data_IF_228874687443
#
_entry.id   IF_228874687443
#
_cell.length_a   1.000
_cell.length_b   1.000
_cell.length_c   1.000
_cell.angle_alpha   90.00
_cell.angle_beta   90.00
_cell.angle_gamma   90.00
#
_symmetry.space_group_name_H-M   'P 1'
#
loop_
_entity.id
_entity.type
_entity.pdbx_description
1 polymer ?
#
# COMPACT_ATOMS: atom_id res chain seq x y z
N UNK A 1 5.63 2.80 13.70
CA UNK A 1 5.06 3.21 14.76
C UNK A 1 5.57 2.06 15.77
N UNK A 2 6.47 2.27 16.82
CA UNK A 2 6.89 1.62 17.85
C UNK A 2 6.42 1.10 19.29
N UNK A 3 5.37 2.29 19.71
CA UNK A 3 4.61 2.08 20.55
C UNK A 3 2.88 1.76 20.64
N UNK A 4 2.18 1.18 21.40
CA UNK A 4 1.06 0.73 21.41
C UNK A 4 0.07 1.53 21.30
N UNK A 5 0.34 2.96 22.17
CA UNK A 5 0.00 4.23 22.39
C UNK A 5 0.00 5.14 21.21
N UNK A 6 0.87 5.30 20.29
CA UNK A 6 1.15 5.68 19.30
C UNK A 6 0.55 5.45 18.23
N UNK A 7 -0.10 4.16 18.03
CA UNK A 7 -0.92 2.82 17.47
C UNK A 7 -2.47 3.62 17.34
N UNK A 8 -2.63 3.26 18.61
CA UNK A 8 -3.97 3.57 18.88
C UNK A 8 -4.23 5.26 18.85
N UNK A 9 -3.22 6.06 19.35
CA UNK A 9 -3.88 7.33 18.97
C UNK A 9 -3.50 7.82 17.35
N UNK A 10 -2.85 7.42 16.77
CA UNK A 10 -3.20 7.90 15.20
C UNK A 10 -4.56 7.33 14.21
N UNK A 11 -4.90 5.71 15.00
CA UNK A 11 -5.86 4.98 14.38
C UNK A 11 -6.99 6.15 14.91
N UNK A 12 -7.48 6.45 15.88
CA UNK A 12 -8.59 7.37 16.56
C UNK A 12 -8.21 8.86 16.02
N UNK A 13 -7.48 9.26 15.77
CA UNK A 13 -7.56 10.25 15.54
C UNK A 13 -7.86 10.52 13.67
N UNK A 14 -7.40 9.34 12.99
CA UNK A 14 -7.66 8.86 11.27
C UNK A 14 -9.51 8.77 11.40
N UNK A 15 -9.84 8.15 12.85
CA UNK A 15 -11.80 7.80 12.54
C UNK A 15 -12.18 8.76 13.21
N UNK A 16 -11.57 10.03 13.70
CA UNK A 16 -12.75 10.96 14.47
C UNK A 16 -12.49 12.48 12.99
N UNK A 17 -11.20 12.40 12.19
CA UNK A 17 -11.17 13.11 11.60
C UNK A 17 -11.94 12.61 10.42
N UNK A 18 -11.96 11.23 9.87
CA UNK A 18 -13.13 10.61 8.79
C UNK A 18 -14.28 10.54 9.25
N UNK A 19 -15.48 10.68 10.65
CA UNK A 19 -16.12 10.92 10.66
C UNK A 19 -16.70 12.85 10.67
N UNK A 20 -16.20 13.57 11.15
CA UNK A 20 -16.20 14.87 11.00
C UNK A 20 -16.01 15.49 9.27
N UNK A 21 -15.31 14.47 8.76
CA UNK A 21 -15.81 15.11 7.20
C UNK A 21 -17.10 13.89 6.79
N UNK A 22 -17.34 12.68 6.89
CA UNK A 22 -18.31 11.95 6.30
C UNK A 22 -19.66 11.73 7.24
N UNK A 23 -19.50 12.36 8.23
CA UNK A 23 -20.93 11.97 9.41
C UNK A 23 -20.84 10.56 10.01
N UNK A 24 -20.15 9.59 9.49
CA UNK A 24 -20.32 8.02 9.57
C UNK A 24 -18.92 7.74 10.05
N UNK A 25 -18.62 6.62 11.12
CA UNK A 25 -17.68 5.64 11.49
C UNK A 25 -17.37 5.04 9.59
N UNK A 26 -15.42 5.09 9.80
CA UNK A 26 -15.31 3.70 8.57
C UNK A 26 -15.37 2.69 9.10
N UNK A 27 -15.10 1.79 8.03
CA UNK A 27 -15.23 0.48 8.42
C UNK A 27 -14.10 -0.27 7.94
N UNK A 28 -13.33 0.29 7.37
CA UNK A 28 -12.78 -0.30 6.50
C UNK A 28 -10.93 0.79 6.93
N UNK A 29 -9.80 0.02 6.91
CA UNK A 29 -8.55 0.46 7.52
C UNK A 29 -7.74 0.64 6.05
N UNK A 30 -7.01 1.63 4.91
CA UNK A 30 -5.57 1.75 4.62
C UNK A 30 -4.31 1.23 5.46
N UNK A 31 -3.61 0.19 5.69
CA UNK A 31 -2.56 0.77 6.64
C UNK A 31 -1.58 1.08 5.22
N UNK A 32 -0.84 2.11 5.94
CA UNK A 32 0.61 2.77 5.48
C UNK A 32 1.23 1.79 5.01
N UNK A 33 1.44 1.91 3.45
CA UNK A 33 2.01 1.38 2.75
C UNK A 33 1.72 -0.54 2.91
N UNK A 34 1.18 -0.45 2.93
CA UNK A 34 0.38 -2.29 3.29
C UNK A 34 1.14 -2.78 4.56
N UNK A 35 1.81 -2.15 5.40
CA UNK A 35 2.46 -3.05 6.18
C UNK A 35 1.42 -3.08 7.87
N UNK A 36 1.90 -4.34 7.29
CA UNK A 36 0.79 -5.12 8.78
C UNK A 36 1.65 -5.62 9.77
N UNK A 37 1.59 -5.50 11.25
CA UNK A 37 2.36 -5.83 12.18
C UNK A 37 1.72 -6.69 13.05
N UNK A 38 2.27 -8.13 13.27
CA UNK A 38 1.38 -8.80 14.02
C UNK A 38 2.29 -8.70 15.49
N UNK A 39 1.17 -9.10 16.48
CA UNK A 39 1.53 -9.52 18.04
C UNK A 39 3.12 -10.05 18.30
N UNK A 40 4.16 -9.63 19.20
CA UNK A 40 5.10 -10.47 19.38
C UNK A 40 5.20 -10.02 20.67
N UNK A 41 6.44 -10.36 21.15
CA UNK A 41 6.92 -10.72 22.22
C UNK A 41 8.15 -9.68 22.32
N UNK A 42 8.27 -8.93 23.67
CA UNK A 42 9.35 -8.05 23.55
C UNK A 42 9.87 -7.82 25.02
N UNK A 43 10.85 -8.28 25.16
CA UNK A 43 11.51 -8.53 26.57
C UNK A 43 11.65 -6.67 27.29
N UNK A 44 11.03 -6.21 27.99
CA UNK A 44 11.65 -5.21 28.71
C UNK A 44 11.38 -4.65 30.10
N UNK A 45 13.03 -4.75 30.58
CA UNK A 45 13.32 -4.78 32.13
C UNK A 45 12.91 -5.67 32.88
N UNK A 46 13.06 -7.39 32.88
CA UNK A 46 13.25 -8.74 33.35
C UNK A 46 11.56 -8.98 33.28
N UNK A 47 10.81 -8.06 32.01
CA UNK A 47 9.38 -8.81 31.95
C UNK A 47 8.95 -8.65 30.75
N UNK A 48 8.78 -10.18 30.16
CA UNK A 48 7.94 -10.50 28.41
C UNK A 48 6.58 -9.55 28.55
N UNK A 49 7.12 -8.54 27.80
CA UNK A 49 5.57 -7.28 27.43
C UNK A 49 5.22 -8.11 26.01
N UNK A 50 3.76 -8.48 26.04
CA UNK A 50 3.16 -8.76 24.63
C UNK A 50 2.76 -7.39 24.02
N UNK A 51 3.69 -7.10 22.62
CA UNK A 51 3.11 -5.92 22.08
C UNK A 51 2.01 -6.71 20.93
N UNK A 52 0.36 -6.04 21.15
CA UNK A 52 -0.34 -6.22 20.42
C UNK A 52 -0.53 -6.22 18.77
N UNK A 53 -1.01 -7.16 18.22
CA UNK A 53 -0.98 -7.47 16.24
C UNK A 53 -1.80 -5.63 16.35
N UNK A 54 -1.85 -5.45 15.27
CA UNK A 54 -2.72 -3.97 14.66
C UNK A 54 -3.85 -4.77 14.57
N UNK A 55 -4.45 -5.86 14.40
CA UNK A 55 -6.22 -6.52 14.11
C UNK A 55 -7.11 -6.03 15.75
N UNK A 56 -6.06 -6.35 16.22
CA UNK A 56 -6.85 -5.89 18.03
C UNK A 56 -6.84 -4.35 18.39
N UNK A 57 -5.99 -3.03 17.46
CA UNK A 57 -6.55 -2.12 18.01
C UNK A 57 -7.81 -1.59 16.63
N UNK A 58 -7.68 -2.38 15.58
CA UNK A 58 -8.80 -1.78 14.70
C UNK A 58 -10.03 -2.72 15.10
N UNK A 59 -10.16 -3.92 15.59
CA UNK A 59 -11.11 -4.61 16.03
C UNK A 59 -11.61 -3.33 17.37
N UNK A 60 -10.92 -3.26 18.39
CA UNK A 60 -11.44 -2.12 19.05
C UNK A 60 -12.00 -1.11 18.97
N UNK A 61 -11.43 -1.14 17.94
CA UNK A 61 -11.95 0.53 17.34
C UNK A 61 -13.20 0.45 16.22
N UNK A 62 -13.92 -0.81 15.97
CA UNK A 62 -14.86 -1.32 15.44
C UNK A 62 -14.78 -1.54 13.74
N UNK A 63 -13.28 -1.10 12.96
CA UNK A 63 -12.69 -1.08 12.00
C UNK A 63 -12.84 -2.79 11.83
N UNK A 64 -13.28 -3.15 10.69
CA UNK A 64 -14.09 -4.35 10.51
C UNK A 64 -12.82 -5.31 9.18
N UNK A 65 -12.42 -4.15 8.42
CA UNK A 65 -11.02 -5.06 7.18
C UNK A 65 -9.87 -3.92 6.99
N UNK A 66 -8.94 -4.44 6.38
CA UNK A 66 -7.75 -3.51 6.12
C UNK A 66 -7.04 -4.67 5.03
N UNK A 67 -6.23 -3.69 4.15
CA UNK A 67 -5.21 -4.04 3.07
C UNK A 67 -3.82 -4.51 3.34
N UNK A 68 -3.53 -5.47 2.58
CA UNK A 68 -1.91 -5.68 2.56
C UNK A 68 -1.52 -6.06 0.98
N UNK A 69 -0.23 -6.35 1.16
CA UNK A 69 0.28 -6.49 -0.65
C UNK A 69 0.57 -7.97 -0.43
N UNK A 70 0.04 -8.18 -1.80
CA UNK A 70 -0.03 -9.94 -2.10
C UNK A 70 0.54 -10.68 -1.39
N UNK A 71 2.40 -10.63 -1.08
CA UNK A 71 3.15 -11.62 -0.18
C UNK A 71 2.90 -11.63 1.13
N UNK A 72 1.66 -11.00 1.38
CA UNK A 72 1.29 -11.31 3.26
C UNK A 72 0.30 -12.52 3.19
N UNK A 73 -0.24 -12.87 2.00
CA UNK A 73 -1.27 -14.13 1.75
C UNK A 73 -0.69 -15.11 0.66
N UNK A 74 0.17 -14.50 -0.13
CA UNK A 74 0.61 -15.87 -1.22
C UNK A 74 2.45 -16.46 -0.76
N UNK A 75 2.41 -16.06 0.36
CA UNK A 75 4.26 -16.79 0.91
C UNK A 75 4.78 -15.78 0.02
N UNK A 76 5.20 -14.39 0.40
CA UNK A 76 6.37 -14.22 -0.16
C UNK A 76 7.99 -14.38 0.68
N UNK A 77 8.82 -14.74 0.10
CA UNK A 77 9.92 -15.04 0.93
C UNK A 77 10.43 -13.51 1.20
N UNK A 78 10.89 -13.22 2.40
CA UNK A 78 11.73 -12.00 2.52
C UNK A 78 12.85 -12.11 2.16
N UNK A 79 13.53 -11.27 0.60
CA UNK A 79 14.59 -11.04 0.32
C UNK A 79 15.69 -10.44 0.93
N UNK A 80 15.32 -9.63 2.13
CA UNK A 80 16.35 -9.07 2.35
C UNK A 80 15.78 -8.73 4.28
N UNK A 81 17.04 -8.73 5.26
CA UNK A 81 16.80 -7.96 6.50
C UNK A 81 17.89 -6.65 6.35
N UNK A 82 16.87 -6.02 7.03
CA UNK A 82 17.57 -3.99 6.70
C UNK A 82 18.10 -4.35 8.41
N UNK A 83 19.02 -3.89 8.62
CA UNK A 83 19.51 -3.20 10.16
C UNK A 83 20.33 -2.00 10.11
N UNK A 84 19.72 -1.11 11.35
CA UNK A 84 20.25 0.32 11.16
C UNK A 84 21.70 -0.11 12.14
N UNK A 85 22.95 0.51 11.82
CA UNK A 85 23.94 0.47 12.67
C UNK A 85 24.06 2.21 13.22
N UNK A 86 24.00 2.57 14.43
CA UNK A 86 24.82 3.69 14.55
C UNK A 86 26.25 3.68 13.78
N UNK A 87 27.13 4.66 13.02
CA UNK A 87 28.09 4.80 12.90
C UNK A 87 28.77 5.70 12.84
N UNK A 88 28.98 6.77 13.60
CA UNK A 88 29.47 7.86 13.78
C UNK A 88 28.63 9.12 13.64
N UNK A 89 27.59 9.75 14.54
CA UNK A 89 26.46 9.75 14.72
C UNK A 89 25.75 9.83 13.12
N UNK A 90 25.65 9.03 12.38
CA UNK A 90 24.92 8.71 11.41
C UNK A 90 23.93 7.49 11.00
N UNK A 91 23.19 7.25 10.93
CA UNK A 91 22.29 5.83 10.72
C UNK A 91 22.75 5.34 9.49
N UNK A 92 23.42 4.64 9.61
CA UNK A 92 23.24 3.86 8.02
C UNK A 92 22.03 2.19 7.75
N UNK A 93 21.57 2.15 7.00
CA UNK A 93 20.86 1.14 6.63
C UNK A 93 21.53 -0.16 6.31
N UNK A 94 21.53 -1.13 6.47
CA UNK A 94 22.11 -1.95 5.89
C UNK A 94 21.41 -2.79 5.30
N UNK A 95 21.19 -3.51 3.89
CA UNK A 95 20.16 -4.57 3.65
C UNK A 95 21.17 -6.03 3.90
N UNK A 96 20.77 -6.98 4.45
CA UNK A 96 21.64 -7.94 4.08
C UNK A 96 20.43 -9.47 3.88
N UNK A 97 20.62 -9.98 2.72
CA UNK A 97 20.26 -10.78 1.61
C UNK A 97 20.59 -12.20 3.48
N UNK A 98 18.94 -13.04 3.56
CA UNK A 98 19.53 -14.00 4.65
C UNK A 98 20.44 -14.92 3.87
N UNK A 99 21.43 -15.12 4.72
CA UNK A 99 22.35 -16.40 3.81
C UNK A 99 21.78 -17.57 4.67
N UNK A 100 20.95 -17.49 4.85
CA UNK A 100 20.21 -19.38 5.05
C UNK A 100 19.14 -19.32 5.15
N UNK A 101 18.41 -20.52 4.21
CA UNK A 101 17.03 -20.70 4.12
C UNK A 101 15.95 -20.91 5.43
N UNK A 102 15.46 -19.56 5.59
CA UNK A 102 14.55 -19.93 7.24
C UNK A 102 13.55 -21.22 6.51
N UNK A 103 13.77 -21.89 7.36
CA UNK A 103 13.28 -23.60 7.34
C UNK A 103 11.77 -23.00 6.88
N UNK A 104 11.08 -23.40 5.74
CA UNK A 104 10.47 -23.13 5.35
C UNK A 104 9.20 -23.51 5.91
N UNK A 105 8.36 -23.02 6.84
CA UNK A 105 7.40 -23.22 7.21
C UNK A 105 6.17 -23.50 6.09
N UNK A 106 5.68 -24.88 6.24
CA UNK A 106 4.61 -25.10 5.71
C UNK A 106 3.66 -23.98 5.29
N UNK A 107 3.33 -22.84 4.70
CA UNK A 107 2.13 -21.48 4.63
C UNK A 107 1.30 -22.21 3.54
N UNK A 108 0.17 -22.67 4.02
CA UNK A 108 -0.87 -22.60 3.81
C UNK A 108 -0.75 -21.70 2.76
N UNK A 109 -1.00 -21.64 1.11
CA UNK A 109 -0.49 -20.80 -0.03
C UNK A 109 -2.57 -20.27 -0.12
N UNK A 110 -2.17 -18.71 0.40
CA UNK A 110 -3.53 -18.32 0.21
C UNK A 110 -3.68 -17.52 -0.85
N UNK A 111 -5.06 -17.47 -1.30
CA UNK A 111 -5.05 -16.33 -2.57
C UNK A 111 -5.71 -14.85 -2.88
N UNK A 112 -5.32 -14.11 -3.30
CA UNK A 112 -5.82 -12.43 -3.74
C UNK A 112 -7.08 -12.46 -3.83
N UNK A 113 -7.65 -13.87 -4.43
CA UNK A 113 -9.40 -13.67 -4.87
C UNK A 113 -10.35 -13.97 -3.29
N UNK A 114 -9.51 -13.98 -2.31
CA UNK A 114 -10.36 -14.33 -0.88
C UNK A 114 -9.95 -13.75 0.62
N UNK A 115 -10.88 -13.13 0.92
CA UNK A 115 -10.44 -12.54 2.17
C UNK A 115 -10.38 -13.55 3.53
N UNK A 116 -9.81 -12.94 4.35
CA UNK A 116 -9.50 -13.73 5.73
C UNK A 116 -9.42 -12.87 6.41
N UNK A 117 -9.71 -14.08 8.01
CA UNK A 117 -9.23 -13.17 9.23
C UNK A 117 -8.25 -13.38 9.81
N UNK A 118 -7.81 -12.61 10.18
CA UNK A 118 -6.68 -12.09 10.86
C UNK A 118 -6.86 -12.82 12.33
N UNK A 119 -6.17 -14.24 12.73
CA UNK A 119 -5.93 -14.80 14.13
C UNK A 119 -7.01 -14.99 14.60
N UNK A 120 -7.61 -15.07 15.79
CA UNK A 120 -9.17 -15.23 15.90
C UNK A 120 -9.63 -13.43 16.38
N UNK A 121 -9.63 -12.83 15.79
CA UNK A 121 -10.34 -11.47 15.76
C UNK A 121 -11.44 -11.56 14.54
N UNK A 122 -12.19 -10.33 14.85
CA UNK A 122 -13.60 -10.49 14.23
C UNK A 122 -12.80 -9.24 12.79
N UNK A 123 -11.57 -9.18 12.65
CA UNK A 123 -10.67 -8.30 11.20
C UNK A 123 -10.36 -8.92 10.37
N UNK A 124 -11.04 -8.70 9.61
CA UNK A 124 -10.82 -9.47 8.20
C UNK A 124 -9.40 -8.69 7.12
N UNK A 125 -8.83 -9.61 6.28
CA UNK A 125 -8.02 -8.85 5.71
C UNK A 125 -8.08 -9.53 3.87
N UNK A 126 -8.13 -8.23 3.21
CA UNK A 126 -7.79 -8.52 1.89
C UNK A 126 -6.27 -7.89 1.27
N UNK A 127 -5.84 -9.22 -0.03
CA UNK A 127 -4.92 -8.53 -0.50
C UNK A 127 -4.78 -7.72 -1.74
N UNK A 128 -4.13 -6.72 -2.04
CA UNK A 128 -3.65 -6.09 -3.52
C UNK A 128 -3.58 -7.85 -4.07
N UNK A 129 -4.39 -7.82 -5.64
CA UNK A 129 -4.35 -8.52 -6.73
C UNK A 129 -2.84 -8.09 -7.57
N UNK A 130 -2.16 -9.02 -7.65
CA UNK A 130 -0.75 -8.30 -8.55
C UNK A 130 -1.34 -7.74 -10.08
N UNK A 131 -2.05 -8.67 -10.98
CA UNK A 131 -2.41 -8.26 -12.01
C UNK A 131 -3.09 -7.00 -11.85
N UNK A 132 -4.74 -7.29 -11.32
CA UNK A 132 -5.60 -6.02 -11.26
C UNK A 132 -4.47 -4.49 -10.47
N UNK A 133 -3.81 -4.63 -10.12
CA UNK A 133 -3.12 -3.35 -9.29
C UNK A 133 -2.34 -3.13 -10.75
N UNK A 134 -1.61 -3.89 -11.12
CA UNK A 134 -0.49 -3.50 -12.30
C UNK A 134 -0.95 -2.45 -13.82
N UNK A 135 -2.66 -3.41 -13.92
CA UNK A 135 -3.06 -2.52 -15.06
C UNK A 135 -3.59 -1.15 -14.43
N UNK A 136 -4.07 -0.95 -13.22
CA UNK A 136 -4.69 0.05 -12.42
C UNK A 136 -3.18 1.10 -12.51
N UNK A 137 -2.37 0.98 -11.61
CA UNK A 137 -0.92 1.61 -11.46
C UNK A 137 -0.15 1.82 -12.51
N UNK A 138 0.02 1.19 -13.01
CA UNK A 138 1.39 1.18 -14.22
C UNK A 138 1.30 1.98 -15.06
N UNK A 139 2.00 3.25 -15.22
CA UNK A 139 2.50 4.25 -16.29
C UNK A 139 2.59 3.51 -17.45
N UNK A 140 3.63 1.79 -17.38
CA UNK A 140 4.37 1.36 -18.52
C UNK A 140 3.35 0.53 -19.05
N UNK A 141 2.79 -0.53 -18.21
CA UNK A 141 1.72 -1.50 -18.97
C UNK A 141 0.50 -1.32 -18.40
N UNK A 142 0.18 -0.17 -17.84
CA UNK A 142 -1.37 -0.15 -17.34
C UNK A 142 -1.95 0.62 -17.93
N UNK A 143 -3.41 0.94 -17.58
CA UNK A 143 -4.32 2.08 -18.15
C UNK A 143 -3.67 3.53 -17.92
N UNK A 144 -2.97 3.59 -16.63
CA UNK A 144 -2.70 5.48 -16.62
C UNK A 144 -1.20 5.65 -17.55
N UNK A 145 -0.91 4.76 -18.54
CA UNK A 145 0.18 4.36 -19.33
C UNK A 145 -0.68 5.01 -20.74
N UNK A 146 -2.17 5.12 -20.78
CA UNK A 146 -2.64 5.06 -22.24
C UNK A 146 -2.49 6.77 -22.65
N UNK A 147 -1.57 6.53 -24.36
CA UNK A 147 -0.98 7.79 -25.11
C UNK A 147 -2.49 8.95 -25.10
N UNK A 148 -3.88 8.43 -24.70
CA UNK A 148 -4.57 9.69 -24.62
C UNK A 148 -4.77 10.24 -23.65
N UNK A 149 -4.68 9.58 -22.62
CA UNK A 149 -4.99 10.23 -21.18
C UNK A 149 -3.64 11.41 -20.92
N UNK A 150 -4.15 12.48 -20.02
CA UNK A 150 -3.01 13.86 -19.69
C UNK A 150 -1.65 13.30 -19.04
N UNK A 151 -0.54 14.28 -19.34
CA UNK A 151 0.52 13.86 -18.59
C UNK A 151 0.52 14.52 -17.09
N UNK A 152 0.56 13.35 -16.45
CA UNK A 152 0.64 13.71 -15.31
C UNK A 152 2.15 13.60 -14.52
N UNK A 153 2.89 13.88 -15.17
CA UNK A 153 4.66 14.24 -14.00
C UNK A 153 4.58 15.00 -14.74
N UNK A 154 5.03 15.45 -16.38
CA UNK A 154 6.12 16.80 -16.79
C UNK A 154 4.88 17.76 -16.99
N UNK A 155 5.47 19.13 -16.23
CA UNK A 155 4.77 20.31 -16.67
C UNK A 155 5.50 21.50 -17.35
N UNK A 156 4.83 22.40 -17.50
CA UNK A 156 5.35 23.92 -18.34
C UNK A 156 6.53 24.18 -17.44
N UNK A 157 7.50 24.64 -17.79
CA UNK A 157 8.94 24.86 -16.54
C UNK A 157 8.02 26.66 -16.33
N UNK A 158 7.26 27.34 -17.18
CA UNK A 158 6.97 28.59 -16.81
C UNK A 158 5.66 28.77 -16.25
N UNK A 159 4.81 28.03 -16.56
CA UNK A 159 3.22 28.36 -16.70
C UNK A 159 2.56 27.25 -15.02
N UNK A 160 3.63 25.83 -15.31
CA UNK A 160 2.99 25.18 -14.53
C UNK A 160 2.01 24.30 -14.20
N UNK A 161 1.26 24.54 -15.82
CA UNK A 161 0.24 24.15 -16.42
C UNK A 161 0.66 22.37 -17.21
N UNK A 162 -0.82 21.63 -16.94
CA UNK A 162 -0.37 20.04 -17.43
C UNK A 162 -1.54 19.84 -18.91
N UNK A 163 -1.42 20.40 -19.58
CA UNK A 163 -2.20 20.29 -20.57
C UNK A 163 -1.82 19.47 -22.60
N UNK A 164 -0.56 18.98 -21.87
CA UNK A 164 -0.50 17.60 -23.17
C UNK A 164 -0.95 16.22 -22.82
N UNK A 165 -1.25 15.36 -23.55
CA UNK A 165 -1.27 14.27 -23.62
C UNK A 165 -0.04 13.64 -23.59
N UNK A 166 -0.27 12.31 -22.74
CA UNK A 166 0.93 11.28 -22.99
C UNK A 166 1.37 11.19 -24.20
N UNK A 167 0.63 10.54 -25.43
CA UNK A 167 1.35 10.42 -26.61
C UNK A 167 2.76 9.18 -26.51
N UNK A 168 3.64 9.21 -25.99
CA UNK A 168 4.59 8.28 -25.69
C UNK A 168 5.02 8.89 -24.40
N UNK A 169 5.56 7.89 -23.84
CA UNK A 169 5.87 7.94 -22.10
C UNK A 169 7.65 8.78 -22.18
N UNK A 170 7.86 8.71 -23.30
CA UNK A 170 9.33 8.80 -23.53
C UNK A 170 9.95 10.18 -23.83
N UNK A 171 8.70 10.55 -24.83
CA UNK A 171 8.40 12.08 -25.59
C UNK A 171 9.39 13.28 -24.63
N UNK A 172 9.93 14.07 -25.01
CA UNK A 172 10.23 15.71 -24.52
C UNK A 172 8.43 16.00 -24.96
N UNK A 173 8.61 17.23 -24.13
CA UNK A 173 6.86 18.28 -24.05
C UNK A 173 6.92 19.08 -25.53
N UNK A 174 8.03 19.43 -26.06
CA UNK A 174 7.95 20.02 -27.26
C UNK A 174 7.28 18.54 -28.23
N UNK A 175 7.16 17.41 -28.21
CA UNK A 175 7.35 16.23 -28.72
C UNK A 175 5.68 15.83 -28.41
N UNK A 176 5.03 15.67 -27.55
CA UNK A 176 3.69 16.14 -27.31
C UNK A 176 2.65 16.42 -27.52
N UNK A 177 1.58 15.95 -28.05
CA UNK A 177 0.17 16.39 -28.32
C UNK A 177 -0.38 17.25 -27.13
N UNK A 178 -1.42 18.09 -27.69
CA UNK A 178 -2.49 18.28 -26.54
C UNK A 178 -2.93 17.73 -26.25
N UNK A 179 -3.68 17.41 -24.94
CA UNK A 179 -4.42 16.64 -23.93
C UNK A 179 -6.14 17.25 -24.75
N UNK A 180 -6.66 16.28 -25.22
CA UNK A 180 -7.83 15.92 -25.89
C UNK A 180 -8.75 15.20 -24.22
N UNK A 181 -9.42 16.12 -23.96
CA UNK A 181 -10.87 15.22 -22.44
C UNK A 181 -11.68 14.48 -23.50
N UNK A 182 -11.93 14.48 -24.49
CA UNK A 182 -13.11 13.96 -25.40
C UNK A 182 -12.58 12.75 -25.48
N UNK A 183 -10.85 12.38 -26.21
CA UNK A 183 -10.42 10.98 -26.00
C UNK A 183 -9.96 10.32 -24.94
N UNK A 184 -9.83 10.83 -24.02
CA UNK A 184 -9.60 10.63 -22.89
C UNK A 184 -10.59 10.13 -22.22
N UNK A 185 -11.78 10.59 -21.77
CA UNK A 185 -13.21 10.18 -21.61
C UNK A 185 -13.53 8.69 -22.69
N UNK A 186 -13.35 8.48 -23.43
CA UNK A 186 -13.78 7.90 -24.96
C UNK A 186 -12.68 6.56 -24.03
N UNK A 187 -11.52 6.63 -23.59
CA UNK A 187 -10.31 5.95 -23.28
C UNK A 187 -11.18 5.10 -21.70
N UNK A 188 -11.25 5.94 -21.39
CA UNK A 188 -11.94 5.97 -19.73
C UNK A 188 -12.94 4.79 -19.95
N UNK A 189 -14.02 4.93 -21.00
CA UNK A 189 -15.29 3.77 -21.16
C UNK A 189 -14.77 2.56 -21.80
N UNK A 190 -13.56 2.40 -22.37
CA UNK A 190 -12.90 1.45 -23.16
C UNK A 190 -12.13 0.80 -21.94
N UNK A 191 -11.55 1.06 -21.37
CA UNK A 191 -10.91 0.42 -20.04
C UNK A 191 -11.92 0.03 -19.18
N UNK A 192 -12.57 0.61 -18.52
CA UNK A 192 -13.81 0.48 -17.65
C UNK A 192 -14.33 -1.02 -18.21
N UNK A 193 -15.10 -1.06 -19.34
CA UNK A 193 -15.36 -2.40 -19.95
C UNK A 193 -14.31 -3.60 -19.75
N UNK A 194 -12.96 -3.14 -20.44
CA UNK A 194 -12.01 -4.01 -20.07
C UNK A 194 -11.70 -4.55 -18.74
N UNK A 195 -11.90 -3.90 -17.66
CA UNK A 195 -11.38 -4.30 -16.32
C UNK A 195 -12.56 -4.98 -15.71
N UNK A 196 -14.04 -4.80 -15.71
CA UNK A 196 -15.08 -5.71 -15.77
C UNK A 196 -15.10 -6.45 -16.59
#
# INVERSE_FOLDING_TARGET
LVTDSSIYAQIKVGIDTYIKHFGVPPRSFWLPECGYRSAYKVCETDRDVIRHGLESFLSSMNIRCFFVETNMIESGMSTSISSEELVNPVRRTSFKNPLAPIKQRKVSKGTTYSGYLVGDSDVSVLARNPDTSLQVWSADWGYPGNYDYREFHKKDSISGLQYWRITEARLDLSQKDLYNPIWAQNKVEEHSRHFN
#
